data_IF_154940687943
#
_entry.id   IF_154940687943
#
_cell.length_a   1.000
_cell.length_b   1.000
_cell.length_c   1.000
_cell.angle_alpha   90.00
_cell.angle_beta   90.00
_cell.angle_gamma   90.00
#
_symmetry.space_group_name_H-M   'P 1'
#
loop_
_entity.id
_entity.type
_entity.pdbx_description
1 polymer ?
#
# COMPACT_ATOMS: atom_id res chain seq x y z
N UNK A 1 -43.02 2.95 22.72
CA UNK A 1 -43.55 1.52 22.27
C UNK A 1 -42.80 2.67 20.48
N UNK A 2 -41.84 2.22 19.85
CA UNK A 2 -41.02 1.37 19.70
C UNK A 2 -39.69 2.23 19.39
N UNK A 3 -38.78 1.76 20.45
CA UNK A 3 -37.09 2.77 20.24
C UNK A 3 -36.51 1.44 19.20
N UNK A 4 -37.15 0.59 18.26
CA UNK A 4 -36.22 -0.15 17.92
C UNK A 4 -34.99 0.71 17.25
N UNK A 5 -33.73 0.16 18.41
CA UNK A 5 -32.55 0.51 18.09
C UNK A 5 -32.44 -0.04 16.58
N UNK A 6 -32.19 0.56 15.60
CA UNK A 6 -31.81 0.15 13.75
C UNK A 6 -30.62 0.11 13.62
N UNK A 7 -30.17 -1.01 14.25
CA UNK A 7 -28.31 -1.00 13.88
C UNK A 7 -27.91 -0.72 12.43
N UNK A 8 -27.60 0.40 12.33
CA UNK A 8 -27.20 0.98 10.79
C UNK A 8 -25.58 0.43 10.31
N UNK A 9 -25.43 -0.03 9.85
CA UNK A 9 -24.05 -0.81 8.95
C UNK A 9 -23.16 -0.09 8.58
N UNK A 10 -22.12 -0.17 8.52
CA UNK A 10 -21.04 0.25 7.21
C UNK A 10 -20.91 -0.37 6.25
N UNK A 11 -20.87 0.18 4.86
CA UNK A 11 -20.50 -0.25 3.69
C UNK A 11 -18.65 -0.37 3.73
N UNK A 12 -18.36 -1.65 3.74
CA UNK A 12 -16.71 -1.96 3.61
C UNK A 12 -15.79 -1.17 2.88
N UNK A 13 -16.68 -0.38 1.69
CA UNK A 13 -15.98 0.22 1.04
C UNK A 13 -15.86 2.19 1.60
N UNK A 14 -16.87 1.97 2.06
CA UNK A 14 -16.83 3.88 2.56
C UNK A 14 -16.19 3.74 3.87
N UNK A 15 -15.91 2.99 4.40
CA UNK A 15 -15.02 2.86 5.62
C UNK A 15 -13.67 2.89 5.02
N UNK A 16 -13.32 2.91 3.63
CA UNK A 16 -11.56 3.23 3.61
C UNK A 16 -11.81 4.85 3.51
N UNK A 17 -12.91 5.59 3.06
CA UNK A 17 -13.17 6.89 3.16
C UNK A 17 -12.63 8.00 4.10
N UNK A 18 -12.77 7.12 5.41
CA UNK A 18 -13.35 7.83 6.76
C UNK A 18 -11.84 7.79 7.31
N UNK A 19 -11.22 8.66 7.88
CA UNK A 19 -10.18 8.87 8.19
C UNK A 19 -10.30 8.72 9.56
N UNK A 20 -9.84 7.69 10.24
CA UNK A 20 -9.85 7.17 11.54
C UNK A 20 -9.64 9.06 12.84
N UNK A 21 -10.04 8.86 13.57
CA UNK A 21 -10.52 10.02 14.04
C UNK A 21 -9.17 10.09 15.34
N UNK A 22 -8.19 11.54 15.42
CA UNK A 22 -7.21 11.20 16.63
C UNK A 22 -8.14 11.59 17.66
N UNK A 23 -6.70 11.54 19.19
CA UNK A 23 -7.62 11.57 20.05
C UNK A 23 -8.12 13.03 19.96
N UNK A 24 -7.77 13.81 20.00
CA UNK A 24 -7.97 15.36 20.00
C UNK A 24 -9.35 15.44 19.22
N UNK A 25 -9.51 15.49 18.12
CA UNK A 25 -10.81 15.17 17.20
C UNK A 25 -11.73 14.14 17.62
N UNK A 26 -11.49 13.44 18.48
CA UNK A 26 -13.01 12.69 19.14
C UNK A 26 -12.66 13.72 20.54
N UNK A 27 -12.04 14.29 20.84
CA UNK A 27 -12.46 15.21 22.36
C UNK A 27 -13.23 16.52 21.62
N UNK A 28 -12.79 16.95 20.66
CA UNK A 28 -13.46 18.11 20.26
C UNK A 28 -15.10 17.50 19.20
N UNK A 29 -15.44 16.62 19.03
CA UNK A 29 -16.41 15.63 18.26
C UNK A 29 -17.30 15.71 19.78
N UNK A 30 -16.41 14.90 20.90
CA UNK A 30 -17.78 14.66 22.01
C UNK A 30 -18.17 16.14 22.92
N UNK A 31 -17.47 17.25 22.60
CA UNK A 31 -17.54 18.47 23.14
C UNK A 31 -18.68 19.20 22.55
N UNK A 32 -18.58 18.70 20.84
CA UNK A 32 -19.48 19.49 20.15
C UNK A 32 -20.78 18.81 20.22
N UNK A 33 -20.71 17.11 20.42
CA UNK A 33 -21.89 16.10 20.85
C UNK A 33 -22.63 16.97 22.19
N UNK A 34 -22.28 16.99 23.39
CA UNK A 34 -22.51 17.54 24.44
C UNK A 34 -23.12 18.55 24.27
N UNK A 35 -22.07 19.83 24.38
CA UNK A 35 -22.24 21.06 24.00
C UNK A 35 -24.08 21.81 22.68
N UNK A 36 -23.53 21.04 21.66
CA UNK A 36 -24.76 21.75 20.48
C UNK A 36 -25.97 20.53 20.34
N UNK A 37 -27.01 20.65 19.97
CA UNK A 37 -28.03 19.49 19.28
C UNK A 37 -27.35 19.41 18.06
N UNK A 38 -26.99 20.43 17.43
CA UNK A 38 -26.74 20.47 16.02
C UNK A 38 -25.12 19.13 15.67
N UNK A 39 -24.10 19.06 16.87
CA UNK A 39 -23.87 17.84 16.75
C UNK A 39 -23.99 16.89 17.09
N UNK A 40 -25.30 16.17 17.18
CA UNK A 40 -25.77 15.11 17.00
C UNK A 40 -26.42 14.45 16.09
N UNK A 41 -26.21 15.21 14.88
CA UNK A 41 -26.96 14.56 13.74
C UNK A 41 -26.23 13.59 13.24
N UNK A 42 -26.41 12.35 13.07
CA UNK A 42 -25.89 11.67 12.08
C UNK A 42 -26.57 10.82 10.86
N UNK A 43 -25.84 11.16 9.80
CA UNK A 43 -26.32 11.63 7.85
C UNK A 43 -26.26 9.33 7.96
N UNK A 44 -27.50 9.12 7.71
CA UNK A 44 -27.35 7.91 6.62
C UNK A 44 -28.11 7.78 5.70
N UNK A 45 -27.84 6.77 4.96
CA UNK A 45 -28.28 6.31 3.45
C UNK A 45 -28.87 4.84 3.58
N UNK A 46 -30.18 4.58 2.92
CA UNK A 46 -30.76 3.57 3.33
C UNK A 46 -30.86 2.97 4.87
N UNK A 47 -30.17 1.87 5.62
CA UNK A 47 -29.78 1.71 6.16
C UNK A 47 -28.31 1.59 6.90
N UNK A 48 -27.03 2.17 5.74
CA UNK A 48 -25.80 2.94 5.90
C UNK A 48 -25.87 3.86 6.86
N UNK A 49 -24.70 3.59 7.30
CA UNK A 49 -23.72 5.12 8.03
C UNK A 49 -23.03 5.72 6.77
N UNK A 50 -22.71 6.83 6.60
CA UNK A 50 -22.31 7.80 5.32
C UNK A 50 -21.12 7.44 6.21
N UNK A 51 -20.80 9.21 6.71
CA UNK A 51 -19.70 9.27 7.47
C UNK A 51 -19.32 9.93 9.03
N UNK A 52 -20.55 9.53 9.51
CA UNK A 52 -21.16 9.71 11.21
C UNK A 52 -21.06 8.48 11.86
N UNK A 53 -20.54 7.29 11.73
CA UNK A 53 -20.65 6.40 12.74
C UNK A 53 -20.05 6.42 14.11
N UNK A 54 -18.40 6.85 14.01
CA UNK A 54 -17.97 7.71 15.13
C UNK A 54 -19.10 8.38 16.30
N UNK A 55 -19.85 9.72 15.45
CA UNK A 55 -20.87 10.14 16.13
C UNK A 55 -21.80 9.43 16.80
N UNK A 56 -22.23 8.31 16.10
CA UNK A 56 -23.11 7.86 16.22
C UNK A 56 -23.09 7.07 17.40
N UNK A 57 -22.01 6.29 17.56
CA UNK A 57 -21.41 5.46 18.64
C UNK A 57 -20.83 6.47 20.04
N UNK A 58 -20.03 7.40 19.60
CA UNK A 58 -20.47 8.71 21.26
C UNK A 58 -21.56 8.77 21.36
N UNK A 59 -22.58 9.10 20.50
CA UNK A 59 -23.75 9.37 21.41
C UNK A 59 -24.66 8.25 21.83
N UNK A 60 -24.34 6.94 21.60
CA UNK A 60 -25.17 5.78 22.50
C UNK A 60 -23.91 5.74 23.70
N UNK A 61 -23.16 6.11 23.36
CA UNK A 61 -21.73 5.71 24.67
C UNK A 61 -22.30 6.48 26.17
N UNK A 62 -22.49 7.79 25.79
CA UNK A 62 -22.96 8.98 26.85
C UNK A 62 -24.40 8.50 26.95
N UNK A 63 -25.61 7.88 26.42
CA UNK A 63 -26.70 7.98 26.44
C UNK A 63 -27.60 8.93 25.67
N UNK A 64 -26.61 9.71 24.79
CA UNK A 64 -27.34 10.88 24.28
C UNK A 64 -28.45 10.44 22.78
N UNK A 65 -29.23 10.84 22.79
CA UNK A 65 -30.63 10.40 21.25
C UNK A 65 -29.73 11.89 20.38
N UNK A 66 -29.00 10.45 19.37
CA UNK A 66 -28.82 10.93 17.78
C UNK A 66 -30.04 11.47 17.31
N UNK A 67 -30.05 12.54 16.19
CA UNK A 67 -30.74 13.04 15.15
C UNK A 67 -30.31 11.85 13.95
N UNK A 68 -31.50 11.60 13.49
CA UNK A 68 -31.22 11.07 11.68
C UNK A 68 -31.20 11.10 11.23
N UNK A 69 -30.59 11.72 9.96
CA UNK A 69 -30.88 12.78 8.75
C UNK A 69 -30.79 11.52 7.96
N UNK A 70 -31.87 11.13 7.05
CA UNK A 70 -31.73 10.24 6.24
C UNK A 70 -31.57 11.12 4.52
N UNK A 71 -30.65 10.30 4.32
CA UNK A 71 -30.29 10.97 2.71
C UNK A 71 -30.83 10.02 1.37
N UNK A 72 -31.29 10.57 0.21
CA UNK A 72 -31.61 9.61 -0.56
C UNK A 72 -30.55 9.99 -1.78
N UNK A 73 -29.55 8.42 -2.39
CA UNK A 73 -29.15 9.13 -3.55
C UNK A 73 -29.22 8.18 -4.40
N UNK A 74 -29.11 8.04 -6.01
CA UNK A 74 -29.45 7.38 -7.08
C UNK A 74 -27.54 6.50 -6.96
N UNK A 75 -27.89 5.74 -6.29
CA UNK A 75 -26.50 4.38 -6.18
C UNK A 75 -25.54 4.74 -5.23
N UNK A 76 -24.62 3.99 -5.35
CA UNK A 76 -23.72 3.88 -4.62
C UNK A 76 -22.24 4.96 -4.65
N UNK A 77 -21.97 4.96 -5.73
CA UNK A 77 -21.02 6.11 -6.40
C UNK A 77 -21.26 7.62 -6.25
N UNK A 78 -23.12 7.92 -5.68
CA UNK A 78 -23.63 9.25 -5.22
C UNK A 78 -23.41 9.72 -3.90
N UNK A 79 -23.35 8.15 -3.30
CA UNK A 79 -23.39 8.28 -1.89
C UNK A 79 -22.08 8.70 -1.20
N UNK A 80 -21.19 7.99 -2.18
CA UNK A 80 -19.46 7.86 -2.01
C UNK A 80 -19.06 9.26 -2.14
N UNK A 81 -19.30 9.99 -3.39
CA UNK A 81 -19.19 11.20 -3.64
C UNK A 81 -19.76 11.97 -2.70
N UNK A 82 -20.50 11.92 -1.68
CA UNK A 82 -20.96 13.13 -0.72
C UNK A 82 -20.09 12.88 0.37
N UNK A 83 -19.89 11.61 1.02
CA UNK A 83 -19.12 10.83 1.92
C UNK A 83 -17.38 11.58 1.50
N UNK A 84 -16.80 11.37 0.47
CA UNK A 84 -15.37 11.89 0.09
C UNK A 84 -15.80 13.42 -0.06
N UNK A 85 -16.61 14.13 -0.30
CA UNK A 85 -16.76 15.38 -0.35
C UNK A 85 -17.07 16.11 1.00
N UNK A 86 -17.31 15.65 2.13
CA UNK A 86 -17.65 16.04 3.46
C UNK A 86 -16.76 15.51 4.59
N UNK A 87 -15.73 14.34 3.61
CA UNK A 87 -14.37 14.24 4.33
C UNK A 87 -12.96 15.09 4.47
N UNK A 88 -13.87 15.68 2.85
CA UNK A 88 -12.19 16.57 2.48
C UNK A 88 -12.47 18.30 3.56
N UNK A 89 -13.57 18.69 4.20
CA UNK A 89 -14.15 19.78 4.90
C UNK A 89 -13.47 19.55 6.19
N UNK A 90 -12.78 18.22 6.50
CA UNK A 90 -11.92 17.93 7.81
C UNK A 90 -10.45 18.71 8.02
N UNK A 91 -10.87 19.45 8.60
CA UNK A 91 -9.22 20.11 8.96
C UNK A 91 -8.19 19.62 9.78
N UNK A 92 -8.47 17.78 10.55
CA UNK A 92 -7.51 17.21 10.80
C UNK A 92 -7.18 16.31 9.71
N UNK A 93 -7.61 16.37 8.65
CA UNK A 93 -7.44 15.18 7.24
C UNK A 93 -5.81 15.45 7.36
N UNK A 94 -5.20 14.04 7.22
CA UNK A 94 -3.92 13.74 6.75
C UNK A 94 -3.44 14.43 5.54
N UNK A 95 -3.08 14.41 4.81
CA UNK A 95 -2.28 15.43 3.75
C UNK A 95 -2.21 13.88 2.60
N UNK A 96 -1.92 12.34 3.03
CA UNK A 96 -1.99 11.43 2.34
C UNK A 96 -3.26 11.24 2.17
N UNK A 97 -4.40 11.19 3.05
CA UNK A 97 -5.88 11.40 2.90
C UNK A 97 -6.57 12.03 2.15
N UNK A 98 -6.11 13.03 2.26
CA UNK A 98 -6.70 14.18 1.06
C UNK A 98 -6.35 14.09 -0.09
N UNK A 99 -5.41 12.95 -0.75
CA UNK A 99 -4.68 12.94 -1.86
C UNK A 99 -5.75 11.71 -2.38
N UNK A 100 -5.48 10.64 -1.82
CA UNK A 100 -6.56 9.68 -1.56
C UNK A 100 -8.14 10.10 -2.26
N UNK A 101 -8.73 10.80 -1.11
CA UNK A 101 -10.17 11.37 -1.37
C UNK A 101 -10.52 11.99 -2.46
N UNK A 102 -9.49 13.04 -3.10
CA UNK A 102 -9.28 14.09 -4.38
C UNK A 102 -9.79 13.12 -5.06
N UNK A 103 -8.76 11.36 -5.61
CA UNK A 103 -9.17 10.87 -6.03
C UNK A 103 -10.23 9.97 -6.40
N UNK A 104 -10.49 9.42 -5.04
CA UNK A 104 -11.74 8.75 -5.37
C UNK A 104 -12.72 9.62 -5.63
N UNK A 105 -13.42 10.84 -5.16
CA UNK A 105 -14.18 11.65 -5.25
C UNK A 105 -14.12 11.62 -6.87
N UNK A 106 -12.88 11.89 -7.80
CA UNK A 106 -12.85 11.95 -8.96
C UNK A 106 -13.59 11.02 -10.07
N UNK A 107 -13.09 9.77 -9.44
CA UNK A 107 -13.71 8.53 -10.09
C UNK A 107 -14.68 8.01 -9.62
N UNK A 108 -15.66 8.12 -8.64
CA UNK A 108 -17.00 8.80 -8.28
C UNK A 108 -18.03 9.60 -9.01
N UNK A 109 -17.49 10.68 -8.84
CA UNK A 109 -18.04 11.44 -10.28
C UNK A 109 -18.05 10.99 -11.74
N UNK A 110 -16.77 10.48 -12.37
CA UNK A 110 -16.65 10.00 -13.73
C UNK A 110 -17.53 9.09 -13.73
N UNK A 111 -17.90 8.29 -12.72
CA UNK A 111 -18.55 7.07 -12.83
C UNK A 111 -20.35 7.71 -12.76
N UNK A 112 -20.59 8.71 -12.09
CA UNK A 112 -22.22 9.56 -11.98
C UNK A 112 -22.23 9.63 -13.23
N UNK A 113 -21.07 10.81 -14.15
CA UNK A 113 -21.49 11.52 -15.59
C UNK A 113 -21.39 9.95 -16.31
N UNK A 114 -20.73 9.42 -16.31
CA UNK A 114 -20.51 8.12 -17.19
C UNK A 114 -22.42 7.56 -17.42
N UNK A 115 -22.79 7.20 -16.61
CA UNK A 115 -24.19 6.69 -16.09
C UNK A 115 -25.27 7.27 -17.06
N UNK A 116 -24.86 8.43 -17.59
CA UNK A 116 -25.18 9.46 -18.04
C UNK A 116 -25.18 9.13 -19.80
N UNK A 117 -26.13 8.70 -20.14
CA UNK A 117 -25.96 8.26 -21.74
C UNK A 117 -24.85 9.19 -22.81
N UNK A 118 -25.88 10.71 -22.27
CA UNK A 118 -25.74 12.01 -23.14
C UNK A 118 -24.29 12.25 -23.77
N UNK A 119 -23.27 11.94 -22.77
CA UNK A 119 -22.02 12.91 -22.89
C UNK A 119 -20.84 12.14 -22.74
N UNK A 120 -20.72 11.15 -23.12
CA UNK A 120 -19.63 9.89 -23.32
C UNK A 120 -17.93 10.46 -23.78
N UNK A 121 -18.04 11.85 -24.28
CA UNK A 121 -17.06 11.48 -25.05
C UNK A 121 -16.14 12.72 -24.66
N UNK A 122 -16.92 14.33 -24.02
CA UNK A 122 -16.26 15.50 -23.41
C UNK A 122 -16.35 15.29 -21.99
N UNK A 123 -16.25 14.41 -20.93
CA UNK A 123 -16.37 14.72 -19.03
C UNK A 123 -14.52 14.34 -19.03
N UNK A 124 -13.85 13.49 -19.41
CA UNK A 124 -12.18 13.78 -18.86
C UNK A 124 -12.01 14.61 -18.42
N UNK A 125 -11.70 15.93 -19.57
CA UNK A 125 -10.81 17.14 -19.31
C UNK A 125 -11.95 17.89 -18.27
N UNK A 126 -13.33 17.99 -19.00
CA UNK A 126 -14.15 19.03 -18.14
C UNK A 126 -14.29 18.45 -16.69
N UNK A 127 -13.95 16.83 -16.24
CA UNK A 127 -14.66 16.99 -14.99
C UNK A 127 -13.49 17.51 -13.58
N UNK A 128 -11.98 17.49 -14.40
CA UNK A 128 -10.57 17.55 -13.94
C UNK A 128 -10.99 19.13 -13.69
N UNK A 129 -11.34 19.64 -14.49
CA UNK A 129 -10.98 21.48 -14.79
C UNK A 129 -11.79 21.80 -13.58
N UNK A 130 -13.67 21.11 -13.46
CA UNK A 130 -14.36 21.78 -12.38
C UNK A 130 -13.85 20.90 -11.09
N UNK A 131 -13.82 20.30 -10.91
CA UNK A 131 -12.86 19.72 -9.27
C UNK A 131 -11.66 20.42 -8.92
N UNK A 132 -10.99 20.78 -9.95
CA UNK A 132 -9.86 21.88 -9.54
C UNK A 132 -10.21 23.30 -9.44
N UNK A 133 -11.40 23.81 -9.94
CA UNK A 133 -11.67 25.03 -9.60
C UNK A 133 -12.50 25.17 -7.59
N UNK A 134 -13.18 23.76 -7.37
CA UNK A 134 -13.89 23.50 -6.28
C UNK A 134 -13.10 23.30 -5.38
N UNK A 135 -11.85 22.59 -5.68
CA UNK A 135 -11.07 22.13 -4.49
C UNK A 135 -9.65 23.09 -4.25
N UNK A 136 -9.55 24.17 -5.95
CA UNK A 136 -8.36 24.71 -5.42
C UNK A 136 -6.92 24.39 -5.92
N UNK A 137 -7.19 22.93 -6.79
CA UNK A 137 -5.75 22.19 -6.69
C UNK A 137 -6.10 21.99 -8.66
N UNK A 138 -4.61 22.18 -9.17
CA UNK A 138 -4.46 22.04 -10.69
C UNK A 138 -5.42 20.99 -11.09
N UNK A 139 -5.71 21.07 -12.41
CA UNK A 139 -6.84 19.70 -13.25
C UNK A 139 -5.47 18.36 -13.77
N UNK A 140 -4.40 18.85 -13.08
CA UNK A 140 -3.51 17.92 -13.80
C UNK A 140 -3.11 16.84 -12.30
N UNK A 141 -3.11 17.67 -10.87
CA UNK A 141 -2.73 17.31 -9.68
C UNK A 141 -4.30 16.30 -9.97
N UNK A 142 -5.50 16.77 -9.85
CA UNK A 142 -6.55 15.50 -9.60
C UNK A 142 -6.56 14.61 -10.38
N UNK A 143 -6.33 14.67 -11.18
CA UNK A 143 -6.09 13.35 -12.96
C UNK A 143 -4.79 12.39 -11.70
N UNK A 144 -3.50 13.22 -11.46
CA UNK A 144 -2.33 12.25 -10.82
C UNK A 144 -2.82 11.73 -9.29
N UNK A 145 -4.09 12.46 -8.72
CA UNK A 145 -4.36 11.79 -7.53
C UNK A 145 -5.39 10.48 -7.82
N UNK A 146 -6.12 10.61 -8.81
CA UNK A 146 -6.73 9.68 -9.27
C UNK A 146 -5.85 8.10 -9.48
N UNK A 147 -5.28 8.57 -10.06
CA UNK A 147 -4.03 7.43 -10.02
C UNK A 147 -3.51 6.73 -8.98
N UNK A 148 -3.39 7.77 -8.27
CA UNK A 148 -3.15 7.38 -6.58
C UNK A 148 -4.17 6.48 -6.22
N UNK A 149 -4.94 6.85 -5.99
CA UNK A 149 -6.30 6.66 -5.39
C UNK A 149 -6.43 5.04 -5.97
N UNK A 150 -6.53 4.66 -7.45
CA UNK A 150 -6.85 3.27 -7.53
C UNK A 150 -5.31 2.43 -7.00
N UNK A 151 -4.30 2.78 -7.25
CA UNK A 151 -3.50 2.30 -6.57
C UNK A 151 -3.63 2.03 -4.81
N UNK A 152 -3.91 2.81 -4.33
CA UNK A 152 -4.27 2.90 -2.80
C UNK A 152 -5.43 1.53 -2.76
N UNK A 153 -6.10 1.69 -3.93
CA UNK A 153 -7.15 0.84 -3.44
C UNK A 153 -6.68 -0.79 -3.40
N UNK A 154 -6.45 -1.29 -4.22
CA UNK A 154 -5.36 -2.60 -4.27
C UNK A 154 -4.55 -3.04 -3.12
N UNK A 155 -3.98 -1.54 -2.68
CA UNK A 155 -3.47 -2.07 -1.64
C UNK A 155 -4.24 -2.41 -0.16
N UNK A 156 -5.14 -1.48 -0.32
CA UNK A 156 -6.27 -1.83 0.54
C UNK A 156 -7.12 -3.19 0.76
N UNK A 157 -7.36 -3.85 -0.81
CA UNK A 157 -7.82 -4.93 -0.60
C UNK A 157 -6.57 -6.39 -0.66
N UNK A 158 -5.67 -5.52 -0.21
CA UNK A 158 -4.46 -6.89 -0.32
C UNK A 158 -4.26 -7.05 1.30
N UNK A 159 -4.10 -5.51 1.94
CA UNK A 159 -3.64 -5.35 3.41
C UNK A 159 -4.23 -3.80 3.75
N UNK A 160 -5.59 -4.10 4.29
CA UNK A 160 -6.21 -2.93 4.79
C UNK A 160 -5.23 -1.95 5.93
N UNK A 161 -4.90 -2.73 6.95
CA UNK A 161 -3.84 -2.14 7.86
C UNK A 161 -2.87 -1.41 7.59
N UNK A 162 -2.26 -1.86 6.57
CA UNK A 162 -1.08 -1.10 6.12
C UNK A 162 -1.13 0.09 4.88
N UNK A 163 -2.49 -0.08 4.38
CA UNK A 163 -3.00 0.82 3.62
C UNK A 163 -3.27 2.06 4.39
N UNK A 164 -4.02 1.66 5.32
CA UNK A 164 -4.13 2.75 7.05
C UNK A 164 -3.18 3.41 7.03
N UNK A 165 -2.09 2.77 7.40
CA UNK A 165 -0.66 3.51 7.73
C UNK A 165 -0.33 4.01 7.26
N UNK A 166 -0.02 3.99 5.49
CA UNK A 166 0.45 4.86 4.21
C UNK A 166 -0.70 6.27 4.60
N UNK A 167 -2.14 6.23 4.77
CA UNK A 167 -2.74 7.25 4.70
C UNK A 167 -2.92 8.15 5.82
N UNK A 168 -2.12 7.46 6.70
CA UNK A 168 -2.10 8.42 8.27
C UNK A 168 -1.05 9.11 8.17
N UNK A 169 -0.28 8.62 7.06
CA UNK A 169 1.22 9.51 6.97
C UNK A 169 2.09 8.57 8.28
N UNK A 170 1.89 7.57 8.89
CA UNK A 170 2.83 6.43 9.67
C UNK A 170 3.79 6.05 9.14
N UNK A 171 3.53 5.68 7.38
CA UNK A 171 4.76 5.49 6.81
C UNK A 171 4.58 6.36 5.69
N UNK A 172 5.71 7.08 5.09
CA UNK A 172 5.65 7.64 3.91
C UNK A 172 6.14 6.97 2.81
N UNK A 173 5.33 6.87 2.01
CA UNK A 173 5.64 6.31 0.32
C UNK A 173 5.39 7.37 -0.49
N UNK A 174 6.52 7.67 -1.30
CA UNK A 174 6.34 8.37 -2.72
C UNK A 174 5.16 8.41 -3.01
N UNK A 175 3.75 8.82 -4.09
CA UNK A 175 3.21 8.69 -5.06
C UNK A 175 3.73 7.19 -6.18
N UNK A 176 4.60 7.59 -6.81
CA UNK A 176 5.32 6.52 -7.57
C UNK A 176 5.42 5.60 -7.10
N UNK A 177 6.22 5.65 -5.82
CA UNK A 177 6.30 3.96 -5.05
C UNK A 177 4.95 3.42 -4.76
N UNK A 178 4.18 4.56 -4.67
CA UNK A 178 2.78 3.32 -4.40
C UNK A 178 1.89 2.87 -5.56
N UNK A 179 1.99 3.68 -6.56
CA UNK A 179 2.25 2.89 -8.21
C UNK A 179 2.73 1.92 -8.13
N UNK A 180 4.06 1.70 -7.81
CA UNK A 180 4.92 0.59 -7.80
C UNK A 180 4.30 -0.73 -7.08
N UNK A 181 3.93 -0.58 -5.79
CA UNK A 181 3.40 -1.54 -5.09
C UNK A 181 2.17 -1.99 -5.34
N UNK A 182 1.70 -1.31 -5.96
CA UNK A 182 -0.09 -1.75 -6.69
C UNK A 182 0.20 -2.97 -7.87
N UNK A 183 1.29 -2.98 -8.38
CA UNK A 183 1.99 -3.67 -9.23
C UNK A 183 2.37 -4.99 -8.88
N UNK A 184 2.61 -4.84 -7.98
CA UNK A 184 3.27 -6.23 -7.23
C UNK A 184 2.33 -7.55 -6.75
N UNK A 185 2.62 -8.90 -6.85
CA UNK A 185 1.87 -9.63 -6.26
C UNK A 185 1.28 -9.28 -4.89
N UNK A 186 -0.40 -9.88 -4.49
CA UNK A 186 -0.69 -9.65 -3.16
C UNK A 186 0.57 -10.42 -2.32
N UNK A 187 1.39 -11.43 -2.13
CA UNK A 187 2.21 -11.77 -1.40
C UNK A 187 3.44 -11.16 -0.74
N UNK A 188 4.08 -10.13 -2.26
CA UNK A 188 5.09 -9.18 -2.17
C UNK A 188 4.76 -7.82 -1.46
N UNK A 189 3.38 -7.27 -1.68
CA UNK A 189 2.87 -6.56 -0.78
C UNK A 189 2.82 -6.94 0.51
N UNK A 190 2.12 -7.69 0.85
CA UNK A 190 2.04 -8.29 2.45
C UNK A 190 3.61 -8.58 3.11
N UNK A 191 4.50 -9.19 2.50
CA UNK A 191 6.00 -8.82 2.95
C UNK A 191 6.25 -8.01 3.45
N UNK A 192 6.54 -6.73 2.30
CA UNK A 192 6.69 -5.46 2.19
C UNK A 192 5.78 -5.17 3.59
N UNK A 193 4.44 -5.30 3.47
CA UNK A 193 3.53 -4.28 4.66
C UNK A 193 4.58 -4.75 6.63
N UNK A 194 4.96 -6.44 6.00
CA UNK A 194 4.94 -7.13 7.43
C UNK A 194 6.55 -6.53 7.66
N UNK A 195 7.53 -5.90 6.97
CA UNK A 195 8.99 -5.46 7.00
C UNK A 195 8.77 -4.13 7.29
N UNK A 196 8.08 -3.39 6.73
CA UNK A 196 7.62 -2.15 7.60
C UNK A 196 7.41 -1.96 8.78
N UNK A 197 6.59 -2.98 9.38
CA UNK A 197 6.43 -3.28 10.88
C UNK A 197 7.07 -3.80 11.52
N UNK A 198 7.84 -4.64 11.03
CA UNK A 198 9.52 -5.38 11.48
C UNK A 198 10.31 -4.49 12.16
N UNK A 199 10.64 -3.81 11.15
CA UNK A 199 11.98 -2.59 10.83
C UNK A 199 11.30 -1.70 11.62
N UNK A 200 10.14 -0.94 11.75
CA UNK A 200 9.35 0.05 11.90
C UNK A 200 10.19 1.16 11.05
N UNK A 201 10.10 0.94 9.58
CA UNK A 201 10.20 2.11 8.97
C UNK A 201 9.49 2.99 8.37
N UNK A 202 9.90 4.39 8.68
CA UNK A 202 9.05 5.74 8.83
C UNK A 202 8.79 5.80 7.13
N UNK A 203 9.99 5.51 6.57
CA UNK A 203 10.04 5.95 4.97
C UNK A 203 10.22 4.36 4.16
N UNK A 204 9.50 4.57 3.00
CA UNK A 204 9.75 2.95 2.24
C UNK A 204 9.98 4.05 0.74
N UNK A 205 10.99 3.77 0.49
CA UNK A 205 11.81 3.71 -0.79
C UNK A 205 11.70 2.67 -1.66
N UNK A 206 12.05 2.37 -3.46
CA UNK A 206 11.97 1.90 -3.76
C UNK A 206 12.63 0.93 -3.64
N UNK A 207 14.14 1.29 -2.76
CA UNK A 207 15.28 0.48 -3.18
C UNK A 207 14.59 -0.91 -1.62
N UNK A 208 13.70 -0.26 -1.49
CA UNK A 208 13.37 -1.12 0.39
C UNK A 208 12.50 -1.87 -0.66
N UNK A 209 11.52 -2.01 -1.38
CA UNK A 209 10.63 -2.37 -1.52
C UNK A 209 11.03 -3.55 -2.68
N UNK A 210 12.56 -3.10 -3.72
CA UNK A 210 12.72 -4.17 -4.33
C UNK A 210 13.88 -5.14 -3.73
N UNK A 211 14.20 -4.40 -2.96
CA UNK A 211 15.02 -5.15 -1.96
C UNK A 211 14.24 -6.56 -1.67
N UNK A 212 13.15 -6.37 -0.44
CA UNK A 212 12.28 -7.09 0.15
C UNK A 212 11.65 -8.40 -0.99
N UNK A 213 11.02 -7.74 -2.14
CA UNK A 213 10.88 -8.32 -3.05
C UNK A 213 12.06 -9.88 -3.55
N UNK A 214 13.38 -9.41 -3.74
CA UNK A 214 14.37 -9.97 -3.94
C UNK A 214 15.45 -10.59 -2.88
N UNK A 215 14.65 -10.19 -1.82
CA UNK A 215 14.64 -11.38 -0.42
C UNK A 215 13.41 -12.42 0.01
N UNK A 216 12.38 -12.26 -0.31
CA UNK A 216 11.28 -12.83 -0.37
C UNK A 216 11.47 -14.25 -1.99
N UNK A 217 11.91 -13.63 -2.59
CA UNK A 217 12.48 -15.07 -4.06
C UNK A 217 13.32 -15.65 -3.22
N UNK A 218 14.58 -15.25 -2.41
CA UNK A 218 15.49 -15.82 -2.26
C UNK A 218 15.07 -17.13 -1.07
N UNK A 219 14.40 -16.19 0.12
CA UNK A 219 13.76 -16.93 1.08
C UNK A 219 12.96 -18.36 0.40
N UNK A 220 12.02 -17.71 -0.22
CA UNK A 220 11.45 -19.02 -1.63
C UNK A 220 12.14 -19.82 -1.47
N UNK A 221 12.86 -19.63 -2.62
CA UNK A 221 14.25 -20.74 -3.08
C UNK A 221 14.69 -21.37 -1.80
N UNK A 222 15.07 -20.64 -0.75
CA UNK A 222 16.24 -21.15 0.05
C UNK A 222 14.81 -22.26 1.23
N UNK A 223 13.46 -22.33 1.31
CA UNK A 223 12.84 -23.07 2.02
C UNK A 223 12.21 -24.27 0.79
N UNK A 224 12.33 -24.28 -0.57
CA UNK A 224 11.80 -25.43 -0.86
C UNK A 224 13.16 -25.92 -1.15
N UNK A 225 14.23 -25.86 -1.06
CA UNK A 225 15.30 -26.84 -0.73
C UNK A 225 15.01 -27.61 0.79
N UNK A 226 15.13 -27.20 1.55
CA UNK A 226 14.30 -28.12 2.59
C UNK A 226 13.42 -28.71 3.08
N UNK A 227 12.46 -28.42 2.24
CA UNK A 227 11.61 -29.72 2.01
C UNK A 227 12.38 -31.20 1.86
N UNK A 228 12.68 -32.03 3.52
CA UNK A 228 12.39 -33.47 3.19
C UNK A 228 11.94 -33.54 1.87
N UNK A 229 12.47 -34.39 1.10
CA UNK A 229 12.15 -35.45 0.16
C UNK A 229 12.09 -36.69 0.90
N UNK A 230 10.90 -37.02 1.90
CA UNK A 230 10.97 -38.48 1.55
C UNK A 230 10.76 -39.44 0.48
N UNK A 231 11.93 -39.62 -0.25
CA UNK A 231 11.56 -40.70 -1.60
C UNK A 231 11.02 -41.41 -0.97
N UNK A 232 9.30 -41.83 -1.58
CA UNK A 232 8.59 -42.78 -1.54
C UNK A 232 8.80 -43.14 -3.22
N UNK A 233 9.35 -44.27 -3.06
CA UNK A 233 9.47 -45.17 -4.46
C UNK A 233 8.21 -45.87 -4.71
N UNK A 234 7.47 -44.90 -5.96
CA UNK A 234 6.30 -45.25 -6.70
C UNK A 234 7.01 -45.89 -7.89
N UNK A 235 6.94 -47.09 -8.60
CA UNK A 235 7.24 -47.42 -9.49
C UNK A 235 6.24 -46.65 -10.72
N UNK A 236 6.77 -45.73 -12.08
CA UNK A 236 6.27 -45.48 -12.80
C UNK A 236 5.17 -46.01 -14.13
N UNK A 237 4.38 -45.78 -14.43
CA UNK A 237 3.39 -46.20 -15.69
C UNK A 237 4.07 -45.30 -16.82
N UNK A 238 4.22 -46.00 -17.90
CA UNK A 238 4.86 -45.76 -19.21
C UNK A 238 3.61 -44.48 -19.29
N UNK A 239 3.71 -43.24 -20.20
CA UNK A 239 3.20 -42.19 -20.56
C UNK A 239 4.02 -41.35 -20.90
N UNK A 240 4.63 -40.69 -21.93
CA UNK A 240 5.17 -39.41 -22.60
C UNK A 240 4.95 -38.20 -22.13
N UNK A 241 5.78 -37.25 -22.07
CA UNK A 241 5.53 -36.43 -21.81
C UNK A 241 7.27 -35.64 -21.46
N UNK A 242 7.95 -34.92 -22.49
CA UNK A 242 8.67 -33.63 -22.03
C UNK A 242 10.27 -34.40 -21.45
N UNK A 243 11.36 -34.18 -22.15
CA UNK A 243 12.49 -34.54 -21.90
C UNK A 243 12.67 -33.23 -20.75
N UNK A 244 13.16 -33.74 -19.72
CA UNK A 244 13.64 -32.39 -18.68
C UNK A 244 15.09 -32.58 -18.92
N UNK A 245 15.76 -31.62 -18.70
CA UNK A 245 17.06 -30.94 -18.62
C UNK A 245 17.83 -32.30 -17.66
N UNK A 246 19.02 -32.93 -18.14
CA UNK A 246 19.48 -33.49 -17.43
C UNK A 246 20.06 -32.67 -15.93
N UNK A 247 19.86 -33.12 -14.55
CA UNK A 247 20.24 -32.76 -13.86
C UNK A 247 22.19 -32.06 -13.21
N UNK A 248 22.15 -31.29 -13.72
CA UNK A 248 23.27 -30.52 -13.75
C UNK A 248 23.84 -30.21 -12.37
N UNK A 249 24.92 -30.95 -11.91
CA UNK A 249 25.64 -30.78 -10.44
C UNK A 249 25.84 -29.32 -10.14
N UNK A 250 26.57 -28.78 -11.49
CA UNK A 250 27.56 -27.33 -11.33
C UNK A 250 26.47 -25.85 -11.80
N UNK A 251 24.90 -26.78 -11.97
CA UNK A 251 24.20 -24.88 -12.40
C UNK A 251 24.21 -23.91 -11.78
N UNK A 252 24.29 -24.01 -10.40
CA UNK A 252 24.39 -23.20 -8.91
C UNK A 252 26.02 -22.58 -9.24
N UNK A 253 26.73 -23.22 -9.57
CA UNK A 253 28.50 -22.76 -8.90
C UNK A 253 28.30 -22.40 -10.33
N UNK A 254 28.21 -22.36 -12.17
CA UNK A 254 28.13 -21.65 -13.15
C UNK A 254 27.50 -20.78 -13.19
N UNK A 255 26.57 -20.18 -12.46
CA UNK A 255 25.27 -19.69 -12.61
C UNK A 255 26.31 -18.24 -11.18
N UNK A 256 26.79 -18.75 -10.51
CA UNK A 256 27.62 -17.59 -9.63
C UNK A 256 28.53 -16.86 -10.83
N UNK A 257 29.20 -18.49 -11.53
CA UNK A 257 30.64 -17.76 -12.11
C UNK A 257 30.12 -16.60 -13.17
N UNK A 258 29.26 -16.47 -13.80
CA UNK A 258 28.60 -15.96 -14.98
C UNK A 258 28.41 -14.23 -14.33
N UNK A 259 28.66 -14.46 -12.90
CA UNK A 259 28.01 -12.93 -12.73
C UNK A 259 28.65 -12.27 -11.92
N UNK A 260 30.08 -13.18 -11.20
CA UNK A 260 30.89 -12.71 -10.80
C UNK A 260 31.84 -11.19 -11.16
N UNK A 261 31.89 -11.54 -12.88
CA UNK A 261 32.59 -10.81 -13.35
C UNK A 261 31.86 -9.43 -13.64
N UNK A 262 30.87 -9.58 -13.47
CA UNK A 262 29.95 -7.86 -13.49
C UNK A 262 30.26 -7.39 -12.03
N UNK A 263 30.38 -7.79 -11.24
CA UNK A 263 30.43 -7.41 -9.69
C UNK A 263 31.96 -6.78 -9.58
N UNK A 264 32.81 -7.42 -10.54
CA UNK A 264 34.27 -7.23 -10.69
C UNK A 264 34.39 -5.33 -11.34
N UNK A 265 33.28 -5.94 -12.81
CA UNK A 265 33.59 -4.36 -13.41
C UNK A 265 33.13 -3.29 -12.50
N UNK A 266 31.90 -3.47 -12.10
CA UNK A 266 31.31 -2.43 -11.32
C UNK A 266 32.47 -2.17 -10.10
N UNK A 267 33.09 -2.73 -9.09
CA UNK A 267 34.16 -2.97 -8.00
C UNK A 267 35.21 -1.52 -9.27
N UNK A 268 35.77 -2.19 -9.71
CA UNK A 268 36.83 -1.67 -11.29
C UNK A 268 36.64 -0.38 -11.39
N UNK A 269 35.00 -0.26 -11.88
CA UNK A 269 34.55 1.26 -12.34
C UNK A 269 34.43 2.00 -11.29
N UNK A 270 34.10 1.81 -9.98
CA UNK A 270 33.99 2.98 -9.08
C UNK A 270 35.51 3.21 -8.46
N UNK A 271 36.05 2.03 -8.26
CA UNK A 271 37.41 2.58 -7.79
C UNK A 271 38.38 3.50 -8.96
N UNK A 272 37.91 3.44 -10.26
CA UNK A 272 38.34 3.98 -11.31
C UNK A 272 38.02 5.73 -11.50
N UNK A 273 36.70 5.57 -11.31
CA UNK A 273 36.18 6.83 -11.64
C UNK A 273 35.73 7.76 -10.12
N UNK A 274 35.77 6.89 -9.34
CA UNK A 274 35.48 7.90 -7.93
C UNK A 274 36.51 8.54 -7.46
N UNK A 275 35.98 9.97 -6.92
CA UNK A 275 37.77 10.62 -6.07
C UNK A 275 37.56 10.37 -4.58
N UNK A 276 37.77 9.13 -4.33
CA UNK A 276 37.67 9.21 -2.87
C UNK A 276 38.17 10.26 -1.96
N UNK A 277 38.71 11.21 -2.08
CA UNK A 277 39.19 12.21 -1.00
C UNK A 277 37.93 12.90 -0.93
N UNK A 278 37.08 13.13 -1.71
CA UNK A 278 35.81 13.73 -1.51
C UNK A 278 34.54 13.40 -1.01
N UNK A 279 34.42 11.77 -0.67
CA UNK A 279 33.31 11.16 -0.27
C UNK A 279 33.11 11.28 1.03
N UNK A 280 31.64 11.80 1.34
CA UNK A 280 31.37 11.57 2.67
C UNK A 280 31.67 10.56 3.59
N UNK A 281 31.74 10.50 4.79
CA UNK A 281 32.59 9.63 5.72
C UNK A 281 31.17 8.51 5.87
N UNK A 282 30.08 8.92 5.74
CA UNK A 282 29.19 7.98 5.85
C UNK A 282 29.22 7.25 4.83
N UNK A 283 29.11 7.52 3.30
CA UNK A 283 29.42 6.66 2.03
C UNK A 283 30.88 5.84 2.38
N UNK A 284 31.51 6.35 2.98
CA UNK A 284 32.95 5.32 3.23
C UNK A 284 32.94 4.40 4.59
N UNK A 285 32.07 4.60 5.64
CA UNK A 285 31.99 3.77 6.01
C UNK A 285 30.82 2.20 5.73
N UNK A 286 29.81 2.93 4.89
CA UNK A 286 28.82 2.01 4.32
C UNK A 286 29.89 0.72 3.19
N UNK A 287 30.28 1.48 2.59
CA UNK A 287 31.33 0.92 0.81
C UNK A 287 32.42 -0.22 1.89
N UNK A 288 32.74 0.23 2.82
CA UNK A 288 34.43 -0.61 3.96
C UNK A 288 33.20 -1.46 4.33
N UNK A 289 31.90 -1.34 4.73
CA UNK A 289 31.21 -2.69 5.72
C UNK A 289 30.74 -3.62 4.16
N UNK A 290 30.52 -3.43 3.43
CA UNK A 290 29.99 -4.08 2.30
C UNK A 290 31.28 -5.00 1.49
N UNK A 291 32.08 -4.57 1.17
CA UNK A 291 33.35 -5.06 0.70
C UNK A 291 33.68 -5.55 1.63
N UNK A 292 33.90 -5.34 3.07
CA UNK A 292 33.82 -6.69 4.14
C UNK A 292 33.31 -8.02 3.97
N UNK A 293 31.98 -7.68 4.04
CA UNK A 293 31.17 -8.51 3.98
C UNK A 293 31.37 -9.56 3.15
N UNK A 294 31.51 -8.87 1.30
CA UNK A 294 31.97 -10.26 0.42
C UNK A 294 33.27 -10.31 0.52
N UNK A 295 34.33 -9.75 1.06
CA UNK A 295 34.96 -10.46 1.28
C UNK A 295 35.12 -11.58 2.26
N UNK A 296 34.36 -11.72 2.91
CA UNK A 296 33.93 -13.02 4.22
C UNK A 296 33.58 -14.31 3.34
N UNK A 297 32.27 -13.88 2.78
CA UNK A 297 31.25 -14.27 1.78
C UNK A 297 32.24 -15.27 1.03
N UNK A 298 33.53 -14.62 -0.15
CA UNK A 298 34.44 -15.17 -0.71
C UNK A 298 34.93 -16.56 0.24
N UNK A 299 35.81 -15.70 1.09
CA UNK A 299 36.59 -16.45 2.28
C UNK A 299 35.66 -17.91 2.79
N UNK A 300 34.56 -17.80 2.91
CA UNK A 300 33.67 -18.93 3.49
C UNK A 300 33.60 -19.89 2.43
N UNK A 301 33.38 -19.23 0.98
CA UNK A 301 33.25 -20.71 -0.06
C UNK A 301 34.92 -20.49 -0.88
N UNK A 302 35.57 -19.90 -0.41
CA UNK A 302 37.08 -20.55 -0.70
C UNK A 302 37.31 -21.78 0.27
N UNK A 303 37.52 -21.80 1.64
CA UNK A 303 37.45 -22.81 2.56
C UNK A 303 36.49 -23.81 2.31
N UNK A 304 35.09 -23.76 2.04
CA UNK A 304 34.18 -24.88 1.78
C UNK A 304 35.14 -25.81 0.41
N UNK A 305 35.30 -25.00 -0.51
CA UNK A 305 36.57 -25.72 -1.47
C UNK A 305 37.54 -26.30 -1.48
N UNK A 306 38.35 -25.48 -0.44
CA UNK A 306 39.86 -26.22 -0.26
C UNK A 306 39.54 -27.74 1.03
N UNK A 307 38.53 -27.24 1.81
CA UNK A 307 38.35 -28.50 2.62
C UNK A 307 37.52 -29.52 2.12
N UNK A 308 37.01 -29.49 0.89
CA UNK A 308 36.73 -30.94 0.27
C UNK A 308 37.52 -31.70 -1.02
N UNK A 309 39.02 -30.68 -1.21
CA UNK A 309 39.52 -31.14 -2.17
C UNK A 309 41.01 -31.64 -1.46
N UNK A 310 40.92 -31.72 -0.22
CA UNK A 310 42.30 -32.43 0.86
C UNK A 310 41.27 -33.50 1.77
#
# INVERSE_FOLDING_TARGET
>A
MDNNLKEYSIDPIFERYIQPHSKEAKQQLLTSILEKRDGRVVHVWKQMHLNDKERYELCQQHGINATIKIYCFNGRNSAAYYICTKELERSDLCEEYRKYLIGELYHHKELIEKRDKFRKAMIKGRLSDELSAKLGVAAATVKKYSVYAGAMDIIFDTDADFAKKILMGKVKVSHENVVELSRLRKEEVRIIAQAVETDRLEKLTLQDIRNEVKWSYLRYQSSVSKVKKEVVKRPPKAGTIRQMPAYDPDSEVNSLCMTIGSWVSSIKRVNSTADFSKITTKARIRLSKELLSLDNSIKEIKGSLEERTG
#
